data_IF_266528483407
#
_entry.id   IF_266528483407
#
_cell.length_a   1.000
_cell.length_b   1.000
_cell.length_c   1.000
_cell.angle_alpha   90.00
_cell.angle_beta   90.00
_cell.angle_gamma   90.00
#
_symmetry.space_group_name_H-M   'P 1'
#
loop_
_entity.id
_entity.type
_entity.pdbx_description
1 polymer ?
#
# COMPACT_ATOMS: atom_id res chain seq x y z
N UNK A 1 -9.76 14.12 2.17
CA UNK A 1 -9.08 13.07 3.06
C UNK A 1 -7.36 13.06 2.96
N UNK A 2 -6.61 12.36 3.42
CA UNK A 2 -5.49 11.65 3.01
C UNK A 2 -5.28 10.10 3.68
N UNK A 3 -4.13 9.64 2.90
CA UNK A 3 -4.06 8.00 3.07
C UNK A 3 -2.72 8.31 3.87
N UNK A 4 -2.48 7.62 4.98
CA UNK A 4 -1.26 6.99 5.70
C UNK A 4 -1.18 5.32 5.57
N UNK A 5 0.38 5.43 5.11
CA UNK A 5 1.69 4.51 4.72
C UNK A 5 1.58 3.81 6.09
N UNK A 6 1.20 2.74 6.70
CA UNK A 6 2.02 1.83 7.25
C UNK A 6 2.73 0.95 7.31
N UNK A 7 3.36 0.91 7.64
CA UNK A 7 4.75 -0.65 7.61
C UNK A 7 4.45 -2.15 8.16
N UNK A 8 4.16 -2.82 7.73
CA UNK A 8 3.76 -4.29 8.37
C UNK A 8 4.95 -4.75 8.50
N UNK A 9 4.48 -4.79 9.65
CA UNK A 9 5.57 -5.82 10.76
C UNK A 9 5.92 -6.76 9.84
N UNK A 10 7.40 -7.68 9.45
CA UNK A 10 8.07 -8.33 8.66
C UNK A 10 7.60 -9.81 9.58
N UNK A 11 6.73 -10.49 9.26
CA UNK A 11 6.78 -11.90 9.83
C UNK A 11 7.71 -12.43 8.89
N UNK A 12 9.34 -13.40 10.30
CA UNK A 12 10.18 -14.08 9.32
C UNK A 12 10.22 -14.86 8.60
N UNK A 13 9.28 -15.87 8.75
CA UNK A 13 8.77 -16.86 7.99
C UNK A 13 8.12 -16.48 7.07
N UNK A 14 7.21 -15.82 6.42
CA UNK A 14 7.25 -15.09 5.28
C UNK A 14 8.33 -15.08 3.97
N UNK A 15 9.45 -14.59 4.30
CA UNK A 15 10.56 -14.69 3.93
C UNK A 15 11.31 -16.35 3.28
N UNK A 16 11.06 -16.67 4.56
CA UNK A 16 11.62 -18.14 3.89
C UNK A 16 10.70 -19.44 3.18
N UNK A 17 9.49 -18.59 2.72
CA UNK A 17 8.53 -19.35 1.97
C UNK A 17 8.64 -18.32 0.43
N UNK A 18 8.94 -17.43 -0.12
CA UNK A 18 9.45 -16.70 -1.30
C UNK A 18 10.30 -17.48 -1.57
N UNK A 19 10.98 -18.46 -2.13
CA UNK A 19 12.30 -18.92 -2.30
C UNK A 19 12.83 -18.44 -3.29
N UNK A 20 13.58 -17.29 -3.35
CA UNK A 20 14.63 -16.82 -3.87
C UNK A 20 14.79 -15.27 -3.71
N UNK A 21 14.61 -15.01 -2.64
CA UNK A 21 15.09 -13.92 -2.07
C UNK A 21 15.74 -13.38 -0.83
N UNK A 22 17.29 -13.84 -0.57
CA UNK A 22 17.80 -13.79 0.49
C UNK A 22 17.24 -12.82 1.11
N UNK A 23 16.98 -13.15 2.49
CA UNK A 23 17.27 -11.97 3.62
C UNK A 23 18.10 -10.49 3.51
N UNK A 24 18.98 -10.80 2.83
CA UNK A 24 20.17 -9.37 2.55
C UNK A 24 19.65 -8.68 1.04
N UNK A 25 18.80 -9.40 0.28
CA UNK A 25 17.77 -8.35 -0.85
C UNK A 25 16.89 -7.21 -0.19
N UNK A 26 16.19 -8.09 0.83
CA UNK A 26 15.37 -7.67 1.67
C UNK A 26 16.18 -6.21 2.59
N UNK A 27 17.10 -6.45 3.31
CA UNK A 27 17.59 -5.66 4.17
C UNK A 27 18.68 -4.67 3.24
N UNK A 28 18.97 -5.00 2.27
CA UNK A 28 19.18 -4.19 1.31
C UNK A 28 18.51 -3.32 0.19
N UNK A 29 17.26 -3.72 0.35
CA UNK A 29 16.33 -2.38 -0.29
C UNK A 29 15.93 -1.70 0.86
N UNK A 30 15.82 -2.29 2.36
CA UNK A 30 15.82 -1.39 3.48
C UNK A 30 17.01 -0.25 3.48
N UNK A 31 17.96 -0.85 3.54
CA UNK A 31 18.94 -0.28 3.41
C UNK A 31 19.51 0.49 2.07
N UNK A 32 19.14 0.58 1.20
CA UNK A 32 18.93 1.46 -0.04
C UNK A 32 18.27 2.72 0.38
N UNK A 33 17.14 2.36 1.17
CA UNK A 33 16.11 3.11 1.29
C UNK A 33 16.73 4.24 2.60
N UNK A 34 17.31 3.64 3.37
CA UNK A 34 17.87 4.37 4.56
C UNK A 34 18.99 4.96 4.64
N UNK A 35 20.12 4.44 3.48
CA UNK A 35 21.11 5.61 2.71
C UNK A 35 20.78 6.72 1.95
N UNK A 36 19.52 6.87 1.21
CA UNK A 36 19.28 7.95 0.97
C UNK A 36 18.04 8.79 1.64
N UNK A 37 17.80 8.56 2.58
CA UNK A 37 16.78 9.80 3.68
C UNK A 37 17.60 9.19 5.22
N UNK A 38 18.59 10.01 5.18
CA UNK A 38 19.54 9.66 6.50
C UNK A 38 18.63 10.16 8.30
N UNK A 39 17.37 10.48 7.89
CA UNK A 39 16.67 11.18 8.71
C UNK A 39 15.50 10.11 8.87
N UNK A 40 15.52 9.13 8.21
CA UNK A 40 14.71 7.76 9.20
C UNK A 40 15.28 6.83 9.56
N UNK A 41 14.45 6.70 10.92
CA UNK A 41 14.56 6.09 11.97
C UNK A 41 15.33 4.59 11.95
N UNK A 42 16.06 4.04 12.28
CA UNK A 42 16.47 1.91 11.73
C UNK A 42 15.57 1.11 11.78
N UNK A 43 14.42 1.77 12.37
CA UNK A 43 13.03 0.80 12.14
C UNK A 43 11.94 1.71 11.93
N UNK A 44 11.73 1.11 10.14
CA UNK A 44 10.11 1.89 9.98
C UNK A 44 8.89 0.69 10.35
N UNK A 45 9.26 -0.54 10.44
CA UNK A 45 8.70 -1.82 10.70
C UNK A 45 7.58 -1.74 11.96
N UNK A 46 6.47 -1.84 11.45
CA UNK A 46 5.32 -1.40 12.56
C UNK A 46 4.80 0.06 12.70
N UNK A 47 5.42 0.77 11.80
CA UNK A 47 5.48 2.50 11.99
C UNK A 47 4.74 2.81 10.91
N UNK A 48 3.98 3.96 11.07
CA UNK A 48 3.63 5.20 10.05
C UNK A 48 4.56 6.01 8.99
N UNK A 49 5.20 5.91 8.39
CA UNK A 49 5.72 6.57 8.01
C UNK A 49 5.89 7.69 6.69
N UNK A 50 4.43 7.47 6.25
CA UNK A 50 4.40 8.48 4.98
C UNK A 50 2.58 8.74 4.81
N UNK A 51 2.65 9.71 4.39
CA UNK A 51 1.12 10.51 4.06
C UNK A 51 0.82 10.76 3.02
N UNK A 52 0.02 10.57 2.07
CA UNK A 52 -0.22 10.83 0.74
C UNK A 52 -1.80 11.79 0.15
N UNK A 53 -1.69 11.97 -0.78
CA UNK A 53 -3.29 12.21 -1.50
C UNK A 53 -3.08 10.99 -2.33
N UNK A 54 -4.42 10.47 -2.50
CA UNK A 54 -5.04 9.60 -3.33
C UNK A 54 -6.26 9.79 -4.50
N UNK A 55 -6.71 8.95 -5.26
CA UNK A 55 -8.11 8.56 -5.58
C UNK A 55 -7.63 7.36 -6.68
N UNK A 56 -9.11 6.85 -5.77
CA UNK A 56 -9.17 5.23 -6.23
C UNK A 56 -10.18 5.11 -7.32
N UNK A 57 -10.13 4.06 -8.59
CA UNK A 57 -10.78 3.85 -9.24
C UNK A 57 -10.50 2.08 -9.69
N UNK A 58 -11.68 1.88 -9.99
CA UNK A 58 -12.57 0.16 -10.08
C UNK A 58 -11.22 -0.01 -10.64
N UNK A 59 -10.67 -1.46 -11.07
CA UNK A 59 -10.25 -2.28 -11.33
C UNK A 59 -10.57 -3.65 -11.75
N UNK A 60 -10.83 -4.08 -13.19
CA UNK A 60 -11.24 -5.03 -13.77
C UNK A 60 -10.60 -6.43 -14.58
N UNK A 61 -11.03 -6.90 -14.67
CA UNK A 61 -10.36 -8.19 -15.65
C UNK A 61 -11.62 -8.18 -16.61
N UNK A 62 -11.05 -8.14 -17.96
CA UNK A 62 -12.00 -8.11 -19.20
C UNK A 62 -11.68 -9.95 -20.06
N UNK A 63 -12.53 -10.57 -19.38
CA UNK A 63 -12.29 -11.54 -20.25
C UNK A 63 -13.24 -12.22 -21.34
N UNK A 64 -12.67 -11.33 -22.63
CA UNK A 64 -13.25 -11.28 -23.94
C UNK A 64 -13.23 -11.77 -25.45
N UNK A 65 -12.46 -12.57 -24.88
CA UNK A 65 -11.83 -13.48 -26.39
C UNK A 65 -11.89 -14.97 -25.95
N UNK A 66 -12.03 -15.17 -26.92
CA UNK A 66 -13.23 -16.84 -27.31
C UNK A 66 -11.60 -17.89 -27.18
N UNK A 67 -10.57 -17.10 -27.15
CA UNK A 67 -9.34 -17.83 -26.91
C UNK A 67 -8.94 -17.74 -25.28
N UNK A 68 -9.58 -17.20 -24.69
CA UNK A 68 -9.24 -17.34 -23.15
C UNK A 68 -7.89 -16.03 -22.89
N UNK A 69 -8.03 -15.17 -23.62
CA UNK A 69 -6.93 -13.77 -23.00
C UNK A 69 -7.69 -13.22 -22.36
N UNK A 70 -7.41 -12.47 -21.78
CA UNK A 70 -7.66 -11.97 -20.55
C UNK A 70 -6.99 -10.73 -20.71
N UNK A 71 -7.31 -9.43 -20.10
CA UNK A 71 -6.50 -8.02 -19.46
C UNK A 71 -7.15 -7.34 -18.50
N UNK A 72 -6.36 -6.25 -18.02
CA UNK A 72 -7.06 -5.48 -16.94
C UNK A 72 -7.06 -4.29 -17.23
N UNK A 73 -8.49 -3.73 -16.97
CA UNK A 73 -9.09 -2.07 -17.30
C UNK A 73 -8.86 -1.48 -15.92
N UNK A 74 -8.92 -0.44 -16.32
CA UNK A 74 -9.25 1.17 -15.54
C UNK A 74 -10.24 2.07 -15.80
N UNK A 75 -10.78 2.93 -15.91
CA UNK A 75 -11.80 3.88 -16.61
C UNK A 75 -10.07 4.70 -17.15
N UNK A 76 -8.75 5.23 -16.16
CA UNK A 76 -8.15 6.00 -16.62
C UNK A 76 -6.49 4.98 -17.20
N UNK A 77 -6.30 3.83 -16.66
CA UNK A 77 -5.04 3.41 -17.30
C UNK A 77 -5.27 2.38 -17.98
N UNK A 78 -4.13 1.78 -18.61
CA UNK A 78 -4.17 0.84 -19.89
C UNK A 78 -3.77 0.25 -19.27
N UNK A 79 -3.95 -1.69 -19.66
CA UNK A 79 -2.80 -2.87 -18.43
C UNK A 79 -1.48 -2.66 -18.23
N UNK A 80 -1.19 -1.74 -19.52
CA UNK A 80 0.71 -1.93 -19.12
C UNK A 80 1.07 -1.20 -17.95
N UNK A 81 0.21 0.01 -17.94
CA UNK A 81 0.41 1.16 -17.13
C UNK A 81 0.18 0.84 -15.77
N UNK A 82 -1.49 -0.29 -15.32
CA UNK A 82 -1.55 -0.67 -14.41
C UNK A 82 0.14 -1.86 -13.72
N UNK A 83 0.42 -2.78 -14.45
CA UNK A 83 1.41 -3.71 -14.43
C UNK A 83 2.69 -2.47 -14.16
N UNK A 84 2.58 -1.61 -14.92
CA UNK A 84 4.22 -0.80 -14.35
C UNK A 84 3.94 -0.21 -12.85
N UNK A 85 2.89 0.68 -13.00
CA UNK A 85 2.91 1.53 -12.22
C UNK A 85 2.72 0.68 -10.63
N UNK A 86 2.29 -0.85 -10.93
CA UNK A 86 1.80 -1.45 -9.40
C UNK A 86 3.05 -2.05 -9.20
N UNK A 87 4.30 -2.08 -9.88
CA UNK A 87 4.86 -2.86 -10.01
C UNK A 87 5.03 -4.62 -9.53
N UNK A 88 3.87 -4.60 -10.68
CA UNK A 88 3.28 -6.40 -10.66
C UNK A 88 3.30 -7.08 -11.76
N UNK A 89 3.44 -7.96 -12.11
CA UNK A 89 3.68 -9.12 -13.08
C UNK A 89 2.16 -8.93 -13.38
N UNK A 90 1.05 -9.49 -14.70
CA UNK A 90 0.11 -9.74 -15.06
C UNK A 90 -0.22 -11.45 -13.97
N UNK A 91 0.62 -12.01 -14.26
CA UNK A 91 0.37 -13.41 -12.91
C UNK A 91 0.12 -13.13 -11.53
N UNK A 92 0.99 -12.05 -10.92
CA UNK A 92 0.81 -11.70 -9.64
C UNK A 92 -0.30 -11.17 -9.48
N UNK A 93 -0.41 -10.23 -10.25
CA UNK A 93 -1.36 -9.41 -10.23
C UNK A 93 -3.75 -10.49 -10.61
N UNK A 94 -3.22 -11.14 -11.07
CA UNK A 94 -4.29 -12.41 -11.18
C UNK A 94 -4.67 -13.16 -10.19
N UNK A 95 -3.58 -13.96 -9.46
CA UNK A 95 -3.32 -14.83 -8.60
C UNK A 95 -3.59 -13.45 -7.31
N UNK A 96 -3.19 -12.67 -7.18
CA UNK A 96 -3.97 -11.43 -6.16
C UNK A 96 -5.16 -10.74 -6.20
N UNK A 97 -5.65 -10.90 -7.65
CA UNK A 97 -7.20 -10.92 -7.56
C UNK A 97 -8.23 -11.66 -7.36
N UNK A 98 -7.59 -13.08 -7.70
CA UNK A 98 -8.76 -14.47 -7.86
C UNK A 98 -9.62 -14.31 -8.68
N UNK A 99 -10.66 -15.47 -7.93
CA UNK A 99 -11.78 -15.57 -9.07
C UNK A 99 -12.55 -14.18 -9.34
N UNK A 100 -12.77 -13.53 -8.38
CA UNK A 100 -13.05 -12.25 -8.20
C UNK A 100 -13.62 -11.78 -9.50
N UNK A 101 -12.28 -11.46 -10.13
CA UNK A 101 -11.41 -10.74 -11.34
C UNK A 101 -11.50 -9.10 -10.79
N UNK A 102 -11.96 -8.59 -9.92
CA UNK A 102 -12.49 -7.29 -9.56
C UNK A 102 -11.18 -6.60 -8.38
N UNK A 103 -11.01 -5.28 -8.36
CA UNK A 103 -10.31 -4.51 -7.42
C UNK A 103 -10.83 -3.43 -7.52
N UNK A 104 -9.27 -2.63 -7.11
CA UNK A 104 -9.51 -1.14 -6.97
C UNK A 104 -8.01 -0.61 -7.13
N UNK A 105 -7.55 0.62 -7.64
CA UNK A 105 -6.14 0.79 -7.99
C UNK A 105 -6.31 2.21 -7.46
N UNK A 106 -5.20 2.04 -6.57
CA UNK A 106 -5.62 3.56 -5.48
C UNK A 106 -4.01 4.30 -5.89
N UNK A 107 -4.36 5.35 -6.56
CA UNK A 107 -3.26 6.29 -7.23
C UNK A 107 -3.05 6.83 -5.61
N UNK A 108 -1.29 6.96 -5.66
CA UNK A 108 -0.74 7.69 -4.76
C UNK A 108 0.04 9.00 -5.77
N UNK A 109 -0.33 10.40 -4.80
CA UNK A 109 0.21 11.77 -5.14
C UNK A 109 0.39 11.93 -4.07
N UNK A 110 1.47 13.20 -4.37
CA UNK A 110 1.81 14.14 -3.54
C UNK A 110 2.11 13.66 -1.85
N UNK A 111 3.12 12.59 -2.24
CA UNK A 111 3.77 11.79 -1.19
C UNK A 111 4.32 12.70 -0.29
N UNK A 112 4.52 12.51 0.67
CA UNK A 112 5.15 13.25 1.66
C UNK A 112 5.24 12.38 3.06
N UNK A 113 6.94 12.01 3.12
CA UNK A 113 7.35 11.41 3.97
C UNK A 113 7.84 11.94 5.59
N UNK A 114 7.65 11.31 6.49
CA UNK A 114 7.81 11.99 7.63
C UNK A 114 8.97 11.78 8.02
N UNK A 115 9.79 12.70 8.64
CA UNK A 115 10.99 12.91 9.40
C UNK A 115 11.08 12.32 10.41
N UNK A 116 10.04 12.21 10.95
CA UNK A 116 10.40 10.85 11.56
C UNK A 116 8.93 9.65 11.95
N UNK A 117 8.83 8.14 11.31
CA UNK A 117 8.17 7.56 11.29
C UNK A 117 7.39 7.77 12.91
N UNK A 118 5.87 7.70 12.74
CA UNK A 118 4.88 7.72 13.79
C UNK A 118 3.64 6.52 14.40
N UNK A 119 3.95 6.37 15.31
CA UNK A 119 3.50 4.93 16.42
C UNK A 119 2.04 5.44 15.61
N UNK A 120 1.29 4.02 16.14
CA UNK A 120 0.20 3.73 15.51
C UNK A 120 -0.74 4.83 16.69
N UNK A 121 -0.43 4.80 17.71
CA UNK A 121 -1.44 5.52 19.23
C UNK A 121 -1.59 7.10 19.13
N UNK A 122 -0.52 7.52 18.00
CA UNK A 122 -0.44 9.00 17.54
C UNK A 122 -2.10 9.50 17.19
N UNK A 123 -2.30 8.52 16.61
CA UNK A 123 -4.31 8.28 15.65
C UNK A 123 -5.13 7.64 16.62
N UNK A 124 -6.39 8.15 16.52
CA UNK A 124 -7.22 7.73 16.86
C UNK A 124 -8.40 6.68 16.30
N UNK A 125 -8.81 5.65 16.78
CA UNK A 125 -9.79 4.77 15.69
C UNK A 125 -11.04 4.88 15.61
N UNK A 126 -11.79 6.42 16.72
CA UNK A 126 -12.61 7.21 16.41
C UNK A 126 -12.97 8.11 16.60
N UNK A 127 -14.30 9.21 16.50
CA UNK A 127 -13.86 10.39 16.35
C UNK A 127 -13.72 11.15 17.65
N UNK A 128 -13.97 10.72 18.71
CA UNK A 128 -13.99 11.06 20.14
C UNK A 128 -12.76 11.15 20.55
N UNK A 129 -11.56 10.33 19.77
CA UNK A 129 -9.95 10.34 20.13
C UNK A 129 -9.71 9.73 21.16
N UNK A 130 -10.71 9.32 22.05
CA UNK A 130 -10.29 8.17 23.04
C UNK A 130 -9.74 6.90 23.15
N UNK A 131 -10.06 6.49 22.83
CA UNK A 131 -9.54 5.15 21.61
C UNK A 131 -8.59 5.25 20.58
N UNK A 132 -7.47 4.72 20.84
CA UNK A 132 -6.10 5.64 20.49
C UNK A 132 -6.07 3.97 19.09
N UNK A 133 -5.31 3.92 18.34
CA UNK A 133 -5.23 2.65 17.90
C UNK A 133 -3.96 1.84 18.39
N UNK A 134 -4.75 0.58 18.77
CA UNK A 134 -3.78 -0.01 19.17
C UNK A 134 -3.11 -1.22 18.36
N UNK A 135 -3.76 -1.70 17.19
CA UNK A 135 -3.34 -2.29 16.46
C UNK A 135 -3.43 -2.42 14.62
N UNK A 136 -2.80 -2.06 13.97
CA UNK A 136 -2.61 -2.15 12.21
C UNK A 136 -3.94 -2.82 12.05
N UNK A 137 -4.34 -2.42 11.11
CA UNK A 137 -5.12 -3.25 10.24
C UNK A 137 -5.07 -4.11 9.35
N UNK A 138 -5.66 -5.09 9.09
CA UNK A 138 -5.00 -6.11 8.30
C UNK A 138 -5.01 -5.35 6.78
N UNK A 139 -6.12 -4.45 6.20
CA UNK A 139 -6.35 -3.75 4.75
C UNK A 139 -5.84 -2.31 5.11
N UNK A 140 -6.98 -1.88 5.57
CA UNK A 140 -7.31 -0.04 6.16
C UNK A 140 -8.38 -0.28 7.30
N UNK A 141 -7.99 1.18 7.67
CA UNK A 141 -8.96 1.62 8.01
C UNK A 141 -9.37 3.20 8.58
N UNK A 142 -10.32 3.61 8.48
CA UNK A 142 -10.51 4.87 9.46
C UNK A 142 -9.71 6.00 10.04
N UNK A 143 -9.13 6.44 10.50
CA UNK A 143 -8.52 7.13 11.67
C UNK A 143 -8.42 8.48 11.59
N UNK A 144 -8.11 8.93 13.21
CA UNK A 144 -8.27 10.88 13.23
C UNK A 144 -7.08 10.70 13.41
N UNK A 145 -6.86 11.80 13.64
CA UNK A 145 -5.18 12.89 13.82
C UNK A 145 -5.79 14.03 14.75
N UNK A 146 -7.04 14.53 14.27
CA UNK A 146 -7.30 15.71 15.14
C UNK A 146 -9.17 15.97 14.48
N UNK A 147 -10.22 16.46 15.19
CA UNK A 147 -11.38 16.81 14.83
C UNK A 147 -11.53 16.85 13.56
N UNK A 148 -10.82 17.86 13.00
CA UNK A 148 -11.00 18.01 11.68
C UNK A 148 -10.94 17.30 10.56
N UNK A 149 -10.17 16.12 10.48
CA UNK A 149 -9.27 15.47 9.59
C UNK A 149 -9.28 13.66 9.41
N UNK A 150 -10.04 13.22 8.98
CA UNK A 150 -9.98 11.78 9.03
C UNK A 150 -9.11 11.45 7.97
N UNK A 151 -8.47 10.30 8.25
CA UNK A 151 -7.64 9.76 7.54
C UNK A 151 -7.64 8.30 7.27
N UNK A 152 -6.85 7.37 6.58
CA UNK A 152 -6.87 6.52 6.12
C UNK A 152 -6.18 5.69 6.27
N UNK A 153 -5.70 4.46 7.03
CA UNK A 153 -4.99 4.19 7.39
C UNK A 153 -4.45 2.74 6.74
N UNK A 154 -3.47 2.61 5.51
CA UNK A 154 -3.38 1.41 4.81
C UNK A 154 -1.86 0.37 5.18
N UNK A 155 -2.45 -0.56 5.55
CA UNK A 155 -1.19 -1.46 5.71
C UNK A 155 -0.11 -2.15 4.43
N UNK A 156 0.99 -1.54 4.31
CA UNK A 156 1.58 -1.77 3.08
C UNK A 156 2.71 -3.38 3.97
N UNK A 157 2.93 -3.69 3.22
CA UNK A 157 4.36 -4.61 3.24
C UNK A 157 5.78 -4.00 3.14
N UNK A 158 6.95 -4.09 3.58
CA UNK A 158 8.06 -3.65 3.16
C UNK A 158 8.53 -3.15 2.10
N UNK A 159 8.33 -4.60 1.08
CA UNK A 159 9.31 -4.68 -0.15
C UNK A 159 8.00 -3.58 -1.18
N UNK A 160 7.18 -3.48 -0.72
CA UNK A 160 6.18 -2.72 -1.42
C UNK A 160 6.12 -0.97 -1.19
N UNK A 161 6.11 -0.84 -0.03
CA UNK A 161 6.35 0.04 1.02
C UNK A 161 8.06 0.80 0.20
N UNK A 162 9.02 0.33 0.43
CA UNK A 162 9.87 0.87 -0.51
C UNK A 162 10.07 1.42 -1.72
N UNK A 163 9.43 0.83 -2.59
CA UNK A 163 8.86 0.67 -3.90
C UNK A 163 7.87 2.22 -4.05
N UNK A 164 7.37 2.29 -3.28
CA UNK A 164 6.67 3.69 -2.84
C UNK A 164 7.40 5.17 -2.55
N UNK A 165 8.10 4.43 -1.60
CA UNK A 165 8.64 5.73 -1.01
C UNK A 165 10.26 6.28 -2.35
N UNK A 166 10.69 5.16 -2.89
CA UNK A 166 11.47 5.65 -3.75
C UNK A 166 11.05 5.72 -5.11
N UNK A 167 9.53 6.09 -5.30
CA UNK A 167 8.44 6.57 -6.29
C UNK A 167 8.53 5.77 -7.40
N UNK A 168 9.41 4.66 -7.39
CA UNK A 168 9.07 3.19 -8.40
C UNK A 168 7.47 3.01 -8.65
N UNK A 169 6.79 2.56 -7.30
CA UNK A 169 5.57 2.34 -7.48
C UNK A 169 4.74 3.36 -6.97
N UNK A 170 3.47 3.45 -8.22
CA UNK A 170 2.81 5.15 -7.93
C UNK A 170 0.97 4.51 -7.85
N UNK A 171 1.15 3.60 -7.40
CA UNK A 171 -0.47 2.59 -7.37
C UNK A 171 -0.31 1.71 -6.36
N UNK A 172 -1.37 1.69 -5.92
CA UNK A 172 -1.37 0.38 -4.48
C UNK A 172 -2.90 -0.39 -5.26
N UNK A 173 -2.96 -1.81 -5.66
CA UNK A 173 -3.98 -2.47 -5.84
C UNK A 173 -4.41 -3.18 -4.90
N UNK A 174 -5.79 -2.55 -4.67
CA UNK A 174 -6.54 -3.84 -3.12
C UNK A 174 -7.63 -4.33 -3.74
N UNK A 175 -8.09 -5.83 -3.31
CA UNK A 175 -9.45 -6.01 -3.58
C UNK A 175 -10.70 -5.14 -3.13
N UNK A 176 -10.59 -4.72 -1.79
CA UNK A 176 -11.47 -4.33 -1.53
C UNK A 176 -10.79 -2.96 -0.30
N UNK A 177 -11.91 -1.55 -0.58
CA UNK A 177 -11.39 -0.24 -0.32
C UNK A 177 -12.77 0.04 0.56
N UNK A 178 -12.82 1.10 1.86
CA UNK A 178 -13.22 1.83 2.52
C UNK A 178 -14.08 2.58 1.17
N UNK A 179 -15.24 2.31 1.79
CA UNK A 179 -16.61 3.15 1.15
C UNK A 179 -16.34 4.59 1.20
N UNK A 180 -16.12 5.04 1.80
CA UNK A 180 -15.81 6.30 1.91
C UNK A 180 -14.84 7.14 1.17
N UNK A 181 -13.65 5.52 0.66
CA UNK A 181 -12.48 6.21 -0.12
C UNK A 181 -13.21 6.89 -1.96
N UNK A 182 -13.99 6.08 -1.87
CA UNK A 182 -15.21 6.34 -3.32
C UNK A 182 -15.61 7.23 -3.42
N UNK A 183 -15.78 8.60 -2.80
CA UNK A 183 -16.54 9.06 -2.87
C UNK A 183 -15.82 10.59 -3.00
#
# INVERSE_FOLDING_TARGET
MKLLLYCCKAKPYLYYAQESRTLMEIDNSFEGYKTTNKNVDDNLNGKIVAECDFKVEDLRIVDDDPLGAYWYETKTLSENEVLEKSCLTGDELFDYLGEDNEGYVIHIKNLHIFDKPRELDFYSSNFDYFKKVEKAPQNMMKVWEDQESPRVLISIRPEWLCKILNGEKTIEVRKKVLKEMLE
#
